data_IF_503216836747
#
_entry.id   IF_503216836747
#
_cell.length_a   1.000
_cell.length_b   1.000
_cell.length_c   1.000
_cell.angle_alpha   90.00
_cell.angle_beta   90.00
_cell.angle_gamma   90.00
#
_symmetry.space_group_name_H-M   'P 1'
#
loop_
_entity.id
_entity.type
_entity.pdbx_description
1 polymer ?
#
# COMPACT_ATOMS: atom_id res chain seq x y z
N UNK A 1 -53.76 49.81 -17.71
CA UNK A 1 -52.62 50.01 -16.69
C UNK A 1 -51.66 49.65 -16.96
N UNK A 2 -50.24 50.60 -16.28
CA UNK A 2 -50.36 51.80 -15.35
C UNK A 2 -49.33 51.38 -14.15
N UNK A 3 -48.62 52.01 -14.29
CA UNK A 3 -47.33 51.81 -13.25
C UNK A 3 -47.22 51.14 -12.82
N UNK A 4 -45.15 51.18 -12.91
CA UNK A 4 -44.12 51.67 -12.10
C UNK A 4 -43.54 51.45 -10.61
N UNK A 5 -42.02 51.16 -10.79
CA UNK A 5 -41.38 51.23 -9.26
C UNK A 5 -41.28 49.90 -8.40
N UNK A 6 -40.39 49.53 -7.83
CA UNK A 6 -38.99 50.18 -7.32
C UNK A 6 -37.95 49.15 -7.08
N UNK A 7 -36.43 49.53 -7.75
CA UNK A 7 -35.71 49.42 -6.36
C UNK A 7 -35.04 48.13 -5.52
N UNK A 8 -33.70 47.80 -6.37
CA UNK A 8 -33.03 47.68 -4.90
C UNK A 8 -31.51 47.10 -5.25
N UNK A 9 -30.65 47.77 -4.68
CA UNK A 9 -28.92 47.68 -4.84
C UNK A 9 -28.75 47.04 -4.20
N UNK A 10 -27.96 45.82 -4.17
CA UNK A 10 -27.15 45.07 -3.25
C UNK A 10 -25.95 44.76 -3.81
N UNK A 11 -24.90 45.37 -3.79
CA UNK A 11 -23.58 44.67 -4.21
C UNK A 11 -23.06 44.02 -3.23
N UNK A 12 -23.01 42.76 -3.46
CA UNK A 12 -22.30 41.42 -2.28
C UNK A 12 -20.77 41.83 -3.01
N UNK A 13 -19.67 42.36 -2.32
CA UNK A 13 -18.61 42.60 -2.30
C UNK A 13 -18.28 41.15 -2.43
N UNK A 14 -17.52 40.67 -3.20
CA UNK A 14 -16.40 39.38 -2.94
C UNK A 14 -15.58 39.34 -2.16
N UNK A 15 -16.47 38.71 -1.04
CA UNK A 15 -15.27 38.30 0.56
C UNK A 15 -14.40 37.23 0.05
N UNK A 16 -13.34 37.67 -0.60
CA UNK A 16 -11.88 36.03 -0.90
C UNK A 16 -11.84 35.93 0.11
N UNK A 17 -12.45 35.12 1.12
CA UNK A 17 -11.70 34.97 1.99
C UNK A 17 -10.61 33.82 1.82
N UNK A 18 -9.20 34.73 1.43
CA UNK A 18 -7.87 34.38 1.22
C UNK A 18 -7.44 33.93 2.81
N UNK A 19 -8.15 33.14 3.40
CA UNK A 19 -7.31 32.09 4.70
C UNK A 19 -5.99 31.38 3.93
N UNK A 20 -5.01 31.80 3.67
CA UNK A 20 -3.69 31.63 4.18
C UNK A 20 -3.27 30.53 3.35
N UNK A 21 -2.72 30.20 2.42
CA UNK A 21 -1.74 29.25 2.22
C UNK A 21 -1.52 27.97 2.58
N UNK A 22 -2.13 27.36 2.23
CA UNK A 22 -1.13 26.08 2.73
C UNK A 22 -0.17 25.36 2.36
N UNK A 23 1.12 25.64 2.85
CA UNK A 23 2.25 25.51 3.21
C UNK A 23 2.22 23.98 3.48
N UNK A 24 2.24 23.01 2.54
CA UNK A 24 1.54 21.93 2.98
C UNK A 24 3.34 21.15 2.77
N UNK A 25 3.78 21.17 3.88
CA UNK A 25 5.27 20.67 3.32
C UNK A 25 4.32 18.90 3.43
N UNK A 26 4.22 18.53 2.53
CA UNK A 26 4.42 17.24 1.81
C UNK A 26 5.43 16.69 2.44
N UNK A 27 5.35 15.77 3.91
CA UNK A 27 6.45 15.03 4.62
C UNK A 27 6.03 13.87 3.36
N UNK A 28 6.34 13.84 2.31
CA UNK A 28 6.15 12.81 0.86
C UNK A 28 6.51 11.50 1.78
N UNK A 29 5.94 10.65 1.67
CA UNK A 29 5.87 9.40 1.46
C UNK A 29 7.22 8.67 0.87
N UNK A 30 8.43 9.08 1.93
CA UNK A 30 9.99 8.98 1.10
C UNK A 30 10.42 8.02 2.00
N UNK A 31 10.40 6.57 0.15
CA UNK A 31 10.10 5.06 0.82
C UNK A 31 11.93 5.34 0.91
N UNK A 32 12.60 4.89 2.57
CA UNK A 32 13.77 4.23 2.21
C UNK A 32 14.24 3.24 1.13
N UNK A 33 15.43 3.11 1.40
CA UNK A 33 16.43 2.52 0.12
C UNK A 33 16.69 1.18 0.87
N UNK A 34 16.02 0.26 0.04
CA UNK A 34 15.72 -1.43 1.10
C UNK A 34 14.59 -1.52 1.42
N UNK A 35 14.74 -2.84 2.17
CA UNK A 35 13.82 -3.56 3.24
C UNK A 35 13.40 -2.55 4.49
N UNK A 36 12.58 -2.34 4.82
CA UNK A 36 12.89 -1.84 6.23
C UNK A 36 11.42 -1.89 7.14
N UNK A 37 10.88 -2.40 8.50
CA UNK A 37 10.27 -2.22 9.08
C UNK A 37 9.19 -1.24 8.95
N UNK A 38 7.98 -0.77 8.91
CA UNK A 38 7.04 0.03 8.78
C UNK A 38 5.89 -0.48 9.61
N UNK A 39 5.90 1.09 10.60
CA UNK A 39 3.97 -0.04 11.83
C UNK A 39 3.41 1.28 10.91
N UNK A 40 3.03 1.89 9.96
CA UNK A 40 2.11 3.37 9.53
C UNK A 40 1.11 2.51 9.04
N UNK A 41 0.78 0.64 8.74
CA UNK A 41 -0.14 0.06 8.85
C UNK A 41 -1.04 0.35 7.28
N UNK A 42 -0.53 1.30 6.29
CA UNK A 42 -1.09 1.90 5.27
C UNK A 42 -1.97 2.88 5.35
N UNK A 43 -0.95 3.33 6.72
CA UNK A 43 -2.05 5.12 6.78
C UNK A 43 -1.02 6.14 5.78
N UNK A 44 0.27 6.05 5.99
CA UNK A 44 1.31 6.93 5.10
C UNK A 44 1.48 6.39 3.36
N UNK A 45 2.25 5.40 3.70
CA UNK A 45 2.77 4.18 2.55
C UNK A 45 1.23 3.66 2.19
N UNK A 46 1.06 3.71 0.52
CA UNK A 46 0.54 2.46 0.03
C UNK A 46 0.35 1.28 0.32
N UNK A 47 -0.50 0.77 0.16
CA UNK A 47 -1.29 -0.83 0.95
C UNK A 47 -0.55 -1.62 0.02
N UNK A 48 -0.21 -2.53 0.38
CA UNK A 48 0.90 -3.77 -0.43
C UNK A 48 -0.30 -5.27 -0.29
N UNK A 49 -0.55 -5.45 0.83
CA UNK A 49 -1.05 -6.73 0.92
C UNK A 49 -1.46 -7.20 2.98
N UNK A 50 -2.42 -7.36 3.31
CA UNK A 50 -2.66 -8.05 4.71
C UNK A 50 -1.44 -9.09 4.38
N UNK A 51 -0.86 -9.55 5.65
CA UNK A 51 -0.40 -11.06 5.88
C UNK A 51 -1.16 -11.82 6.11
N UNK A 52 -1.61 -13.22 5.05
CA UNK A 52 -2.51 -14.25 5.48
C UNK A 52 -2.19 -15.05 6.67
N UNK A 53 -0.68 -14.46 7.14
CA UNK A 53 -0.66 -16.04 8.78
C UNK A 53 -0.89 -14.80 9.66
N UNK A 54 -0.83 -13.74 9.54
CA UNK A 54 -1.23 -12.83 11.03
C UNK A 54 -2.38 -11.93 10.71
N UNK A 55 -2.68 -11.48 9.61
CA UNK A 55 -3.33 -10.32 9.17
C UNK A 55 -2.97 -8.46 9.44
N UNK A 56 -1.91 -8.67 9.74
CA UNK A 56 -1.07 -7.58 9.83
C UNK A 56 -0.90 -6.66 8.34
N UNK A 57 -1.37 -5.40 8.10
CA UNK A 57 -1.44 -4.42 7.22
C UNK A 57 0.38 -4.44 6.79
N UNK A 58 0.62 -4.56 5.32
CA UNK A 58 2.02 -4.59 4.76
C UNK A 58 1.81 -2.98 3.92
N UNK A 59 2.73 -2.35 3.97
CA UNK A 59 2.61 -1.46 3.00
C UNK A 59 4.08 -1.13 2.21
N UNK A 60 4.03 -0.44 0.86
CA UNK A 60 4.96 -0.49 0.28
C UNK A 60 6.78 0.12 0.62
N UNK A 61 6.59 0.23 1.78
CA UNK A 61 7.84 0.46 2.17
C UNK A 61 8.51 -0.79 2.94
N UNK A 62 7.81 -1.23 3.26
CA UNK A 62 7.70 -3.15 3.88
C UNK A 62 8.21 -3.47 2.68
N UNK A 63 7.18 -3.98 1.93
CA UNK A 63 7.40 -4.15 0.29
C UNK A 63 6.72 -6.09 0.37
N UNK A 64 7.06 -6.35 -0.55
CA UNK A 64 7.15 -8.11 -0.70
C UNK A 64 8.32 -8.65 0.23
N UNK A 65 8.10 -9.89 0.88
CA UNK A 65 8.89 -10.17 1.20
C UNK A 65 8.15 -11.20 2.93
N UNK A 66 9.48 -11.65 3.59
CA UNK A 66 8.71 -12.50 5.19
C UNK A 66 8.27 -11.11 5.96
N UNK A 67 6.79 -11.27 6.81
CA UNK A 67 6.24 -10.60 7.30
C UNK A 67 7.40 -10.19 8.41
N UNK A 68 7.63 -9.17 8.86
CA UNK A 68 8.12 -8.90 10.18
C UNK A 68 7.95 -9.48 11.24
N UNK A 69 6.09 -9.70 11.68
CA UNK A 69 5.49 -9.68 12.64
C UNK A 69 5.96 -11.55 12.25
N UNK A 70 5.48 -12.09 11.87
CA UNK A 70 5.45 -13.57 11.53
C UNK A 70 5.93 -14.57 10.73
N UNK A 71 7.01 -13.86 10.03
CA UNK A 71 7.92 -14.54 9.26
C UNK A 71 7.10 -15.10 7.58
N UNK A 72 5.63 -15.16 7.66
CA UNK A 72 5.26 -15.46 6.46
C UNK A 72 5.18 -14.62 5.32
N UNK A 73 6.05 -15.07 4.07
CA UNK A 73 6.13 -15.11 3.25
C UNK A 73 4.73 -13.90 2.46
N UNK A 74 4.77 -12.63 2.36
CA UNK A 74 3.86 -11.38 1.84
C UNK A 74 4.59 -11.01 0.26
N UNK A 75 3.56 -11.51 -0.58
CA UNK A 75 3.55 -11.21 -2.14
C UNK A 75 2.68 -10.78 -3.46
N UNK A 76 3.03 -9.87 -4.13
CA UNK A 76 1.59 -9.55 -4.93
C UNK A 76 1.13 -10.76 -5.60
N UNK A 77 0.16 -10.60 -5.94
CA UNK A 77 -1.07 -11.42 -6.83
C UNK A 77 0.09 -11.96 -8.16
N UNK A 78 0.70 -11.07 -8.85
CA UNK A 78 1.69 -11.67 -10.06
C UNK A 78 2.76 -12.63 -9.53
N UNK A 79 3.25 -12.11 -8.55
CA UNK A 79 5.08 -12.46 -7.89
C UNK A 79 4.20 -14.24 -7.06
N UNK A 80 3.32 -14.31 -6.84
CA UNK A 80 2.50 -15.38 -6.12
C UNK A 80 1.95 -16.26 -7.47
N UNK A 81 1.76 -16.10 -8.20
CA UNK A 81 1.24 -16.65 -9.90
C UNK A 81 2.26 -17.12 -9.92
N UNK A 82 3.70 -16.75 -10.20
CA UNK A 82 4.86 -16.76 -10.70
C UNK A 82 5.83 -18.24 -9.93
N UNK A 83 5.34 -17.99 -8.50
CA UNK A 83 5.59 -18.43 -7.62
C UNK A 83 5.29 -19.49 -7.55
N UNK A 84 3.16 -20.42 -7.53
CA UNK A 84 2.69 -21.64 -8.08
C UNK A 84 3.10 -22.02 -9.52
N UNK A 85 3.69 -21.55 -10.13
CA UNK A 85 4.04 -22.29 -11.40
C UNK A 85 5.53 -23.11 -11.49
N UNK A 86 6.41 -22.91 -10.15
CA UNK A 86 6.71 -23.78 -9.93
C UNK A 86 8.29 -24.01 -10.52
N UNK A 87 8.10 -23.15 -11.49
CA UNK A 87 9.41 -22.76 -12.82
C UNK A 87 10.70 -22.46 -12.37
N UNK A 88 11.85 -22.53 -12.97
CA UNK A 88 12.85 -21.73 -12.90
C UNK A 88 13.29 -20.54 -12.42
N UNK A 89 12.10 -19.67 -12.67
CA UNK A 89 12.02 -18.02 -12.79
C UNK A 89 10.72 -18.22 -10.95
N UNK A 90 10.27 -19.14 -10.91
CA UNK A 90 9.47 -19.00 -9.42
C UNK A 90 10.66 -19.48 -8.50
N UNK A 91 11.79 -19.75 -8.81
CA UNK A 91 12.86 -20.68 -7.41
C UNK A 91 13.69 -19.07 -7.49
N UNK A 92 13.80 -18.44 -8.61
CA UNK A 92 14.65 -17.03 -8.14
C UNK A 92 14.46 -16.18 -8.07
N UNK A 93 12.76 -15.95 -8.04
CA UNK A 93 11.79 -14.98 -7.12
C UNK A 93 11.69 -15.25 -5.50
N UNK A 94 11.87 -16.69 -5.42
CA UNK A 94 11.48 -17.10 -3.97
C UNK A 94 13.23 -16.45 -3.58
N UNK A 95 14.32 -17.27 -4.20
CA UNK A 95 15.38 -15.94 -3.20
C UNK A 95 15.39 -15.06 -2.98
N UNK A 96 15.31 -14.14 -4.10
CA UNK A 96 15.02 -12.82 -4.24
C UNK A 96 14.15 -11.79 -3.22
N UNK A 97 12.53 -12.58 -3.03
CA UNK A 97 11.76 -12.09 -1.86
C UNK A 97 12.44 -12.50 -0.46
N UNK A 98 13.18 -13.44 -0.65
CA UNK A 98 13.66 -14.03 0.92
C UNK A 98 14.86 -13.61 1.45
N UNK A 99 15.84 -13.02 0.80
CA UNK A 99 16.71 -12.31 0.98
C UNK A 99 18.18 -13.34 0.83
N UNK A 100 17.97 -14.60 0.38
CA UNK A 100 18.58 -15.72 -0.18
C UNK A 100 19.05 -16.52 1.17
N UNK A 101 18.36 -16.23 2.09
CA UNK A 101 18.14 -16.97 3.37
C UNK A 101 17.44 -18.35 2.93
N UNK A 102 17.50 -19.58 3.51
CA UNK A 102 17.14 -21.13 3.04
C UNK A 102 16.12 -20.98 4.20
N UNK A 103 14.78 -19.83 3.30
CA UNK A 103 13.45 -20.29 4.29
C UNK A 103 13.34 -21.99 3.46
N UNK A 104 12.68 -22.67 4.16
CA UNK A 104 12.77 -23.93 4.35
C UNK A 104 12.25 -24.40 2.80
N UNK A 105 12.14 -25.92 2.44
CA UNK A 105 11.99 -26.37 0.94
C UNK A 105 10.72 -25.40 0.12
N UNK A 106 10.77 -25.27 -1.51
CA UNK A 106 10.07 -24.51 -1.94
C UNK A 106 8.64 -24.50 -1.85
N UNK A 107 8.50 -26.49 -1.75
CA UNK A 107 6.85 -27.29 -1.59
C UNK A 107 6.26 -26.51 -0.44
N UNK A 108 7.27 -26.67 0.98
CA UNK A 108 6.72 -26.09 2.25
C UNK A 108 6.04 -24.72 2.07
N UNK A 109 6.89 -23.68 1.24
CA UNK A 109 6.22 -22.11 1.18
C UNK A 109 5.19 -22.38 0.32
N UNK A 110 5.00 -22.74 -1.06
CA UNK A 110 4.16 -22.80 -1.88
C UNK A 110 3.00 -23.76 -1.17
N UNK A 111 2.70 -24.80 -0.65
CA UNK A 111 1.68 -25.18 0.24
C UNK A 111 1.22 -24.15 1.17
N UNK A 112 1.91 -23.25 2.01
CA UNK A 112 1.13 -22.53 3.10
C UNK A 112 0.94 -21.41 2.42
N UNK A 113 1.49 -21.02 1.28
CA UNK A 113 0.85 -19.81 0.07
C UNK A 113 -0.36 -20.38 -0.65
N UNK A 114 -0.58 -21.72 -0.89
CA UNK A 114 -1.92 -22.43 -1.24
C UNK A 114 -3.01 -22.44 0.09
N UNK A 115 -2.73 -22.56 0.65
CA UNK A 115 -3.66 -22.67 1.87
C UNK A 115 -4.46 -21.40 2.01
N UNK A 116 -3.87 -20.21 2.53
CA UNK A 116 -4.26 -19.33 2.45
C UNK A 116 -5.12 -18.43 1.37
N UNK A 117 -5.19 -19.25 -0.02
CA UNK A 117 -6.15 -18.79 -0.79
C UNK A 117 -7.48 -19.32 -1.13
N UNK A 118 -7.62 -20.90 -0.04
CA UNK A 118 -8.87 -20.89 -0.24
C UNK A 118 -10.03 -21.12 1.11
N UNK A 119 -9.55 -19.73 1.33
CA UNK A 119 -10.37 -18.96 2.29
C UNK A 119 -10.66 -17.65 1.49
#
# INVERSE_FOLDING_TARGET
MGKKQQTGKGGATNRQNVLAAKNEISVADTLRKGRHECLCQARRHKLVLNCLGCGRIVCEQEGSGPCFTCGTLVCTREEREILNRGTNKSRELMAELTGGAKAGSLQQIICRLQECHRV
#
